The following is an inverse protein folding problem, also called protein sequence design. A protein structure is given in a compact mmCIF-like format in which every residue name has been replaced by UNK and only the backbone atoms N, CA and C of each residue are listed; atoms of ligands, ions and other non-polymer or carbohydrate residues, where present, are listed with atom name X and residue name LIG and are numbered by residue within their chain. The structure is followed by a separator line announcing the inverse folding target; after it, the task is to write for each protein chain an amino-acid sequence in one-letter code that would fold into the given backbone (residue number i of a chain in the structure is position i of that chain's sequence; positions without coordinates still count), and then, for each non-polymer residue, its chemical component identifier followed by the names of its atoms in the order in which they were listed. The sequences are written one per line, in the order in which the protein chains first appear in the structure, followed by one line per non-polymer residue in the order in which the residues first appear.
data_IF_046399373898
#
_entry.id   IF_046399373898
#
_cell.length_a   1.000
_cell.length_b   1.000
_cell.length_c   1.000
_cell.angle_alpha   90.00
_cell.angle_beta   90.00
_cell.angle_gamma   90.00
#
_symmetry.space_group_name_H-M   'P 1'
#
loop_
_entity.id
_entity.type
_entity.pdbx_description
1 polymer ?
#
# COMPACT_ATOMS: atom_id res chain seq x y z
N UNK A 1 -43.86 -6.03 9.38
CA UNK A 1 -42.89 -6.70 10.51
C UNK A 1 -42.02 -7.40 9.74
N UNK A 2 -40.64 -6.94 9.43
CA UNK A 2 -39.11 -6.75 10.54
C UNK A 2 -39.40 -8.03 11.74
N UNK A 3 -37.81 -8.78 11.84
CA UNK A 3 -36.48 -8.10 11.98
C UNK A 3 -35.46 -8.97 11.15
N UNK A 4 -34.76 -8.66 10.25
CA UNK A 4 -33.52 -7.75 10.65
C UNK A 4 -32.48 -8.25 11.27
N UNK A 5 -31.66 -9.51 10.90
CA UNK A 5 -30.24 -9.82 11.11
C UNK A 5 -29.31 -9.08 12.18
N UNK A 6 -28.35 -9.81 12.94
CA UNK A 6 -26.64 -9.52 13.51
C UNK A 6 -25.82 -10.82 13.40
N UNK A 7 -25.76 -10.44 12.20
CA UNK A 7 -24.65 -11.87 12.22
C UNK A 7 -23.22 -11.04 11.28
N UNK A 8 -22.14 -10.85 13.48
CA UNK A 8 -21.42 -10.21 13.13
C UNK A 8 -19.91 -10.74 12.81
N UNK A 9 -19.05 -9.86 11.45
CA UNK A 9 -18.10 -10.34 10.81
C UNK A 9 -16.75 -10.88 11.58
N UNK A 10 -16.32 -11.68 11.92
CA UNK A 10 -15.01 -12.13 13.12
C UNK A 10 -13.94 -11.29 13.09
N UNK A 11 -13.60 -11.02 14.00
CA UNK A 11 -12.24 -9.75 13.87
C UNK A 11 -11.15 -11.23 13.73
N UNK A 12 -10.29 -10.42 12.88
CA UNK A 12 -9.12 -11.27 12.30
C UNK A 12 -7.81 -10.40 12.79
N UNK A 13 -7.42 -10.28 14.02
CA UNK A 13 -6.52 -10.02 14.70
C UNK A 13 -5.72 -11.27 14.20
N UNK A 14 -4.10 -10.96 12.97
CA UNK A 14 -3.09 -11.76 13.12
C UNK A 14 -2.75 -12.38 14.86
N UNK A 15 -2.75 -13.51 15.25
CA UNK A 15 -1.97 -14.33 16.35
C UNK A 15 -0.49 -13.94 15.95
N UNK A 16 0.48 -13.72 16.83
CA UNK A 16 1.70 -13.73 16.87
C UNK A 16 2.24 -15.38 16.17
N UNK A 17 3.04 -15.57 15.74
CA UNK A 17 3.16 -17.15 15.40
C UNK A 17 2.17 -17.70 14.68
N UNK A 18 2.33 -18.32 12.78
CA UNK A 18 2.06 -19.16 11.92
C UNK A 18 1.40 -17.63 11.00
N UNK A 19 1.82 -17.56 9.98
CA UNK A 19 0.94 -17.08 8.71
C UNK A 19 1.38 -16.15 7.62
N UNK A 20 3.00 -15.90 7.96
CA UNK A 20 3.43 -14.37 7.45
C UNK A 20 4.64 -14.89 6.53
N UNK A 21 5.23 -16.04 6.16
CA UNK A 21 6.74 -16.62 6.16
C UNK A 21 7.34 -16.00 4.66
N UNK A 22 6.11 -15.84 3.59
CA UNK A 22 6.97 -15.49 2.19
C UNK A 22 5.87 -14.17 2.00
N UNK A 23 4.86 -13.50 2.68
CA UNK A 23 4.45 -12.13 2.56
C UNK A 23 4.64 -11.10 2.59
N UNK A 24 5.57 -10.68 1.01
CA UNK A 24 5.77 -9.31 0.35
C UNK A 24 4.68 -8.36 0.49
N UNK A 25 3.70 -8.81 0.18
CA UNK A 25 2.64 -7.47 0.00
C UNK A 25 1.13 -7.39 1.00
N UNK A 26 0.89 -6.37 1.79
CA UNK A 26 -0.26 -6.06 2.28
C UNK A 26 -1.53 -5.52 1.64
N UNK A 27 -2.43 -5.75 1.90
CA UNK A 27 -3.66 -4.40 1.63
C UNK A 27 -3.53 -3.44 2.93
N UNK A 28 -2.91 -2.49 2.97
CA UNK A 28 -3.74 -1.39 3.82
C UNK A 28 -4.78 -0.54 3.99
N UNK A 29 -5.30 -1.41 4.35
CA UNK A 29 -7.04 -0.67 5.01
C UNK A 29 -7.15 0.76 5.66
N UNK A 30 -8.41 1.26 5.80
CA UNK A 30 -8.83 2.27 7.10
C UNK A 30 -7.69 3.72 5.92
N UNK A 31 -6.69 3.81 5.07
CA UNK A 31 -6.06 4.42 4.34
C UNK A 31 -6.40 5.93 4.37
N UNK A 32 -6.43 6.75 5.24
CA UNK A 32 -6.23 8.32 5.22
C UNK A 32 -7.75 9.17 4.80
N UNK A 33 -7.33 10.09 5.18
CA UNK A 33 -8.52 10.76 5.04
C UNK A 33 -9.04 11.23 3.62
N UNK A 34 -9.90 11.43 2.85
CA UNK A 34 -10.93 10.99 1.74
C UNK A 34 -10.05 11.70 0.32
N UNK A 35 -8.70 12.57 0.79
CA UNK A 35 -8.04 13.82 -0.79
C UNK A 35 -6.73 12.87 -0.39
N UNK A 36 -6.50 11.73 0.30
CA UNK A 36 -4.92 11.14 -0.02
C UNK A 36 -4.67 10.60 -1.55
N UNK A 37 -3.63 11.37 -1.98
CA UNK A 37 -3.26 11.02 -3.37
C UNK A 37 -2.00 9.76 -3.41
N UNK A 38 -1.85 9.28 -4.76
CA UNK A 38 -0.69 8.45 -5.01
C UNK A 38 0.69 8.91 -4.19
N UNK A 39 0.66 10.25 -4.52
CA UNK A 39 2.39 10.85 -4.15
C UNK A 39 2.61 10.64 -2.63
N UNK A 40 0.91 11.57 -2.14
CA UNK A 40 1.38 10.95 -0.55
C UNK A 40 1.63 9.67 0.11
N UNK A 41 0.97 9.17 -0.59
CA UNK A 41 1.44 7.28 -0.10
C UNK A 41 2.53 6.91 -0.28
N UNK A 42 2.76 7.59 -1.75
CA UNK A 42 4.72 7.37 -2.36
C UNK A 42 5.38 7.80 -1.16
N UNK A 43 5.35 9.15 -1.04
CA UNK A 43 6.23 9.89 0.36
C UNK A 43 6.27 9.12 1.91
N UNK A 44 5.12 8.74 2.24
CA UNK A 44 5.23 7.95 3.41
C UNK A 44 5.89 6.41 2.96
N UNK A 45 5.62 5.77 2.29
CA UNK A 45 6.23 4.51 1.85
C UNK A 45 7.97 4.71 1.70
N UNK A 46 8.52 6.21 0.78
CA UNK A 46 9.69 6.29 0.39
C UNK A 46 10.22 6.53 2.14
N UNK A 47 9.79 7.49 2.81
CA UNK A 47 10.17 7.78 3.67
C UNK A 47 10.47 7.16 5.20
N UNK A 48 9.80 5.66 4.72
CA UNK A 48 9.65 4.59 5.74
C UNK A 48 11.17 3.98 5.74
N UNK A 49 10.84 3.02 4.50
CA UNK A 49 11.95 2.54 3.61
C UNK A 49 13.47 3.42 3.90
N UNK A 50 13.58 4.96 3.67
CA UNK A 50 14.69 5.39 3.60
C UNK A 50 15.31 5.19 5.68
N UNK A 51 14.16 5.60 6.72
CA UNK A 51 14.74 5.48 7.97
C UNK A 51 14.99 3.79 8.51
N UNK A 52 14.40 2.87 7.84
CA UNK A 52 14.72 1.37 7.83
C UNK A 52 16.11 0.93 7.40
N UNK A 53 16.61 1.89 6.29
CA UNK A 53 17.80 0.99 5.65
C UNK A 53 19.05 1.72 6.19
N UNK A 54 18.67 3.32 6.80
CA UNK A 54 19.75 4.08 7.40
C UNK A 54 19.67 3.43 8.89
N UNK A 55 19.13 2.61 9.48
CA UNK A 55 19.03 1.63 11.03
C UNK A 55 19.82 0.81 10.24
N UNK A 56 19.70 0.52 9.48
CA UNK A 56 20.09 -1.10 9.06
C UNK A 56 21.60 -1.10 8.82
N UNK A 57 21.74 0.06 8.54
CA UNK A 57 23.59 0.18 8.00
C UNK A 57 24.24 0.74 9.60
N UNK A 58 23.89 1.63 10.38
CA UNK A 58 23.91 1.76 11.52
C UNK A 58 24.01 0.45 12.65
N UNK A 59 23.36 -0.38 12.60
CA UNK A 59 23.76 -1.54 12.67
C UNK A 59 24.44 -2.99 12.29
N UNK A 60 24.46 -3.19 11.43
CA UNK A 60 25.31 -3.30 10.33
C UNK A 60 27.02 -3.53 10.92
N UNK A 61 27.51 -2.21 11.37
CA UNK A 61 28.85 -1.50 11.76
C UNK A 61 29.01 -2.08 12.81
N UNK A 62 28.21 -3.29 14.13
CA UNK A 62 28.77 -3.66 15.25
C UNK A 62 28.82 -5.73 15.08
N UNK A 63 27.96 -5.74 14.13
CA UNK A 63 27.50 -7.82 14.67
C UNK A 63 28.77 -8.49 13.19
N UNK A 64 29.59 -9.05 13.43
CA UNK A 64 30.27 -10.21 12.49
C UNK A 64 29.81 -11.47 12.20
N UNK A 65 27.94 -11.02 11.49
CA UNK A 65 26.93 -12.07 11.40
C UNK A 65 26.64 -11.62 10.14
N UNK A 66 26.80 -12.53 9.53
CA UNK A 66 26.23 -12.88 7.50
C UNK A 66 24.72 -12.73 7.10
N UNK A 67 24.28 -12.02 7.98
CA UNK A 67 22.93 -11.73 7.77
C UNK A 67 23.30 -10.76 6.14
N UNK A 68 22.06 -11.58 5.29
CA UNK A 68 22.12 -10.61 3.87
C UNK A 68 21.73 -9.14 4.22
N UNK A 69 21.74 -7.78 4.11
CA UNK A 69 21.13 -6.85 4.28
C UNK A 69 20.74 -6.55 2.71
N UNK A 70 19.29 -6.47 3.76
CA UNK A 70 18.04 -6.78 2.58
C UNK A 70 17.49 -5.30 2.68
N UNK A 71 17.67 -4.20 1.77
CA UNK A 71 17.17 -2.86 1.83
C UNK A 71 15.87 -2.98 1.37
N UNK A 72 15.25 -2.38 2.45
CA UNK A 72 13.53 -2.26 2.49
C UNK A 72 13.18 -1.41 1.60
N UNK A 73 12.56 -1.57 0.57
CA UNK A 73 12.14 -1.33 -0.69
C UNK A 73 10.86 -1.92 -1.57
N UNK A 74 9.91 -1.21 -1.99
CA UNK A 74 8.77 -1.26 -2.72
C UNK A 74 8.51 -1.33 -4.21
N UNK A 75 7.76 -2.24 -5.24
CA UNK A 75 7.98 -1.99 -6.52
C UNK A 75 6.73 -2.62 -6.97
N UNK A 76 5.32 -2.10 -6.43
CA UNK A 76 4.34 -2.46 -6.62
C UNK A 76 3.26 -1.28 -5.51
N UNK A 77 2.53 -0.43 -6.13
CA UNK A 77 1.65 0.41 -5.47
C UNK A 77 -0.03 0.37 -5.98
N UNK A 78 -1.00 0.50 -5.57
CA UNK A 78 -2.28 0.84 -6.14
C UNK A 78 -3.28 0.82 -5.06
N UNK A 79 -3.67 2.54 -5.45
CA UNK A 79 -4.36 3.30 -4.96
C UNK A 79 -5.79 3.34 -5.28
N UNK A 80 -6.86 2.35 -5.14
CA UNK A 80 -8.06 2.54 -5.79
C UNK A 80 -8.83 3.76 -5.63
N UNK A 81 -9.09 4.97 -6.38
CA UNK A 81 -10.35 5.93 -6.14
C UNK A 81 -11.54 5.54 -6.30
N UNK A 82 -12.86 6.29 -5.73
CA UNK A 82 -13.60 6.23 -6.16
C UNK A 82 -14.17 7.82 -6.95
N UNK A 83 -14.28 7.24 -8.08
CA UNK A 83 -14.50 8.33 -9.31
C UNK A 83 -15.85 9.17 -9.39
N UNK A 84 -16.64 8.79 -8.87
CA UNK A 84 -17.85 9.90 -8.48
C UNK A 84 -17.58 10.94 -7.27
N UNK A 85 -16.99 10.69 -6.11
CA UNK A 85 -16.22 11.76 -5.35
C UNK A 85 -15.29 12.11 -5.45
N UNK A 86 -14.01 11.44 -6.27
CA UNK A 86 -12.60 11.83 -6.41
C UNK A 86 -12.13 11.49 -4.87
N UNK A 87 -12.44 10.31 -4.38
CA UNK A 87 -11.71 10.16 -3.47
C UNK A 87 -11.21 8.69 -3.06
N UNK A 88 -10.01 8.34 -2.28
CA UNK A 88 -9.61 7.21 -1.92
C UNK A 88 -10.54 6.10 -1.33
N UNK A 89 -10.97 4.88 -2.10
CA UNK A 89 -11.50 4.14 -1.27
C UNK A 89 -11.39 3.45 0.35
N UNK A 90 -10.12 4.24 0.68
CA UNK A 90 -9.98 3.80 2.24
C UNK A 90 -9.00 2.23 2.23
N UNK A 91 -8.62 1.98 1.11
CA UNK A 91 -7.24 1.08 0.95
C UNK A 91 -6.75 0.81 -0.30
N UNK A 92 -5.00 0.59 -0.11
CA UNK A 92 -4.30 0.23 -1.29
C UNK A 92 -4.00 -1.21 -1.18
N UNK A 93 -2.88 -1.29 -2.31
CA UNK A 93 -1.85 -2.35 -2.11
C UNK A 93 -0.60 -1.90 -2.16
N UNK A 94 0.49 -2.62 -1.89
CA UNK A 94 1.79 -2.47 -1.29
C UNK A 94 2.72 -3.57 -1.71
N UNK A 95 3.39 -3.70 -2.36
CA UNK A 95 4.21 -5.07 -2.64
C UNK A 95 5.95 -4.29 -2.27
N UNK A 96 6.52 -4.75 -0.69
CA UNK A 96 7.79 -4.96 -0.63
C UNK A 96 8.30 -5.73 -1.21
N UNK A 97 9.60 -5.23 -1.13
CA UNK A 97 10.44 -6.63 -2.28
C UNK A 97 11.35 -7.91 -1.09
N UNK A 98 11.17 -7.46 0.20
CA UNK A 98 11.28 -8.25 1.50
C UNK A 98 10.21 -8.48 2.55
N UNK A 99 10.12 -9.41 2.82
CA UNK A 99 8.84 -9.71 4.27
C UNK A 99 9.75 -9.27 5.34
N UNK A 100 10.97 -8.87 5.81
CA UNK A 100 10.93 -8.41 7.16
C UNK A 100 10.52 -6.76 6.95
N UNK A 101 10.70 -6.09 5.90
CA UNK A 101 10.06 -4.23 5.53
C UNK A 101 8.65 -4.63 5.83
N UNK A 102 7.60 -5.88 5.38
CA UNK A 102 6.41 -5.62 5.50
C UNK A 102 6.63 -6.11 7.11
N UNK A 103 7.19 -6.68 7.68
CA UNK A 103 6.95 -6.56 9.47
C UNK A 103 7.45 -5.71 9.95
N UNK A 104 8.41 -4.86 8.93
CA UNK A 104 8.88 -3.34 10.18
C UNK A 104 7.63 -2.64 9.49
N UNK A 105 7.24 -2.30 8.69
CA UNK A 105 5.89 -1.71 7.84
C UNK A 105 4.82 -1.98 9.20
N UNK A 106 4.34 -3.33 9.43
CA UNK A 106 3.40 -3.77 9.91
C UNK A 106 3.54 -3.29 11.86
N UNK A 107 4.77 -3.10 11.92
CA UNK A 107 5.09 -3.40 13.47
C UNK A 107 5.14 -1.65 14.09
N UNK A 108 5.33 -0.94 12.79
CA UNK A 108 5.74 0.64 12.80
C UNK A 108 4.38 0.92 12.31
N UNK A 109 3.23 0.82 11.29
CA UNK A 109 2.14 1.51 10.81
C UNK A 109 1.18 0.54 11.65
N UNK A 110 0.37 -0.23 12.09
CA UNK A 110 -0.44 -1.11 12.58
C UNK A 110 -1.24 -0.30 13.55
N UNK A 111 -2.27 -0.05 13.57
CA UNK A 111 -3.08 0.83 14.75
C UNK A 111 -2.12 1.84 15.66
N UNK A 112 -1.23 2.20 15.11
CA UNK A 112 -0.42 3.32 15.87
C UNK A 112 -1.14 4.77 15.60
N UNK A 113 -0.96 5.36 16.65
CA UNK A 113 -1.44 6.98 16.91
C UNK A 113 -0.38 7.73 16.25
N UNK A 114 -0.59 8.14 15.01
CA UNK A 114 0.10 9.30 14.37
C UNK A 114 0.47 10.69 15.29
N UNK A 115 0.86 10.97 16.32
CA UNK A 115 1.13 12.09 16.85
C UNK A 115 2.24 12.92 17.01
N UNK A 116 2.97 12.75 15.81
CA UNK A 116 4.24 13.68 15.56
C UNK A 116 3.95 14.06 13.66
N UNK A 117 2.75 13.50 12.74
CA UNK A 117 2.45 14.58 11.66
C UNK A 117 0.87 14.41 11.71
N UNK A 118 1.11 15.53 11.10
CA UNK A 118 -0.44 17.07 11.09
C UNK A 118 -1.71 15.56 11.80
N UNK A 119 -2.26 15.84 12.40
CA UNK A 119 -3.15 14.88 12.73
C UNK A 119 -4.78 15.74 11.83
N UNK A 120 -4.50 17.02 11.60
CA UNK A 120 -5.74 17.35 10.58
C UNK A 120 -6.11 16.78 9.62
N UNK A 121 -4.72 16.23 8.65
CA UNK A 121 -4.81 15.01 8.07
C UNK A 121 -4.72 13.38 8.84
N UNK A 122 -3.79 13.54 9.79
CA UNK A 122 -4.11 12.05 10.15
C UNK A 122 -5.37 11.73 11.52
N UNK A 123 -6.51 11.59 10.59
CA UNK A 123 -7.69 11.19 11.79
C UNK A 123 -7.93 9.64 11.80
N UNK A 124 -7.32 9.11 11.47
CA UNK A 124 -7.76 7.46 11.22
C UNK A 124 -6.45 6.77 11.59
N UNK A 125 -6.49 6.04 12.15
CA UNK A 125 -5.49 4.55 12.14
C UNK A 125 -5.80 3.98 11.06
N UNK A 126 -4.45 3.42 10.61
CA UNK A 126 -4.60 2.69 9.47
C UNK A 126 -4.33 0.80 10.28
N UNK A 127 -5.28 0.13 9.29
CA UNK A 127 -5.02 -1.36 9.45
C UNK A 127 -4.27 -2.22 8.20
N UNK A 128 -2.82 -2.34 8.41
CA UNK A 128 -1.97 -3.52 7.77
C UNK A 128 -2.69 -4.98 7.86
N UNK A 129 -2.90 -5.47 6.15
CA UNK A 129 -3.44 -7.32 6.47
C UNK A 129 -2.73 -7.85 5.43
N UNK A 130 -2.83 -8.85 5.22
CA UNK A 130 -2.45 -9.62 4.49
C UNK A 130 -3.18 -9.41 2.74
N UNK A 131 -2.58 -9.16 1.76
CA UNK A 131 -3.23 -9.45 0.53
C UNK A 131 -3.28 -10.71 -0.13
N UNK A 132 -4.74 -11.06 -0.58
CA UNK A 132 -5.22 -12.10 -0.94
C UNK A 132 -4.14 -13.16 -2.19
N UNK A 133 -3.91 -12.47 -2.88
CA UNK A 133 -2.64 -12.13 -4.04
C UNK A 133 -1.38 -11.95 -3.55
N UNK A 134 -0.04 -12.17 -3.65
CA UNK A 134 1.34 -11.99 -3.27
C UNK A 134 2.15 -11.63 -4.12
N UNK A 135 3.26 -11.27 -4.43
CA UNK A 135 4.32 -10.98 -5.30
C UNK A 135 3.64 -9.88 -6.67
N UNK A 136 4.92 -9.35 -7.26
CA UNK A 136 4.91 -8.44 -8.01
C UNK A 136 3.88 -8.91 -9.23
N UNK A 137 4.41 -10.25 -9.46
CA UNK A 137 4.06 -10.76 -10.76
C UNK A 137 2.53 -11.04 -10.52
N UNK A 138 2.23 -11.86 -10.03
CA UNK A 138 0.53 -12.07 -9.78
C UNK A 138 -0.40 -11.07 -9.64
N UNK A 139 0.85 -9.77 -9.03
CA UNK A 139 -0.46 -8.00 -9.39
C UNK A 139 -0.41 -7.93 -10.86
N UNK A 140 0.70 -8.00 -10.96
CA UNK A 140 1.03 -7.29 -12.38
C UNK A 140 -0.02 -8.29 -13.40
N UNK A 141 0.30 -9.70 -13.86
CA UNK A 141 -1.00 -10.09 -13.95
C UNK A 141 -2.44 -10.40 -13.96
N UNK A 142 -2.92 -10.25 -12.73
CA UNK A 142 -4.49 -9.52 -12.00
C UNK A 142 -4.90 -8.42 -12.75
N UNK A 143 -3.71 -7.60 -13.08
CA UNK A 143 -4.29 -5.69 -13.27
C UNK A 143 -4.35 -5.58 -14.65
N UNK A 144 -3.47 -6.63 -15.67
CA UNK A 144 -2.81 -6.22 -16.45
C UNK A 144 -4.29 -6.41 -17.74
N UNK A 145 -5.30 -7.21 -17.49
CA UNK A 145 -6.36 -7.21 -18.35
C UNK A 145 -7.41 -6.61 -17.47
N UNK A 146 -7.14 -6.02 -16.59
CA UNK A 146 -8.51 -5.00 -16.14
C UNK A 146 -8.57 -3.78 -16.40
N UNK A 147 -9.68 -3.51 -16.69
CA UNK A 147 -10.42 -2.39 -17.16
C UNK A 147 -10.81 -1.32 -16.04
N UNK A 148 -9.95 -0.04 -16.27
CA UNK A 148 -10.05 0.85 -15.32
C UNK A 148 -11.32 1.99 -16.12
N UNK A 149 -12.51 2.33 -15.49
CA UNK A 149 -13.19 3.50 -16.10
C UNK A 149 -13.06 5.07 -15.21
N UNK A 150 -11.73 5.46 -15.25
CA UNK A 150 -11.15 6.65 -15.14
C UNK A 150 -10.81 7.91 -16.16
N UNK A 151 -10.72 9.42 -15.32
CA UNK A 151 -10.24 10.51 -16.17
C UNK A 151 -8.68 10.10 -16.02
N UNK A 152 -8.09 9.72 -15.32
CA UNK A 152 -6.23 10.32 -15.54
C UNK A 152 -5.55 8.57 -15.39
N UNK A 153 -4.79 8.39 -15.69
CA UNK A 153 -3.68 7.08 -15.19
C UNK A 153 -2.92 7.06 -14.17
N UNK A 154 -3.35 8.43 -13.30
CA UNK A 154 -2.83 8.63 -11.49
C UNK A 154 -3.74 7.53 -10.79
N UNK A 155 -4.58 7.19 -11.23
CA UNK A 155 -5.84 6.33 -10.65
C UNK A 155 -5.43 4.30 -11.39
N UNK A 156 -4.50 4.31 -12.07
CA UNK A 156 -3.92 3.01 -12.22
C UNK A 156 -2.74 2.69 -11.40
N UNK A 157 -3.30 0.96 -11.12
CA UNK A 157 -2.14 0.44 -10.36
C UNK A 157 -0.52 0.72 -10.82
N UNK A 158 0.44 1.10 -10.43
CA UNK A 158 1.90 0.92 -10.88
C UNK A 158 2.84 -0.10 -10.41
N UNK A 159 3.84 0.00 -11.26
CA UNK A 159 4.81 -1.27 -10.46
C UNK A 159 6.36 -0.03 -10.99
N UNK A 160 7.45 0.01 -10.07
CA UNK A 160 8.59 0.49 -9.89
C UNK A 160 9.89 -0.45 -10.62
N UNK A 161 10.53 0.06 -11.60
CA UNK A 161 11.75 -0.56 -11.50
C UNK A 161 13.19 0.42 -11.94
N UNK A 162 14.16 0.03 -11.12
CA UNK A 162 14.19 -0.11 -9.95
C UNK A 162 12.90 -0.18 -8.75
N UNK A 163 13.15 -0.99 -7.73
CA UNK A 163 12.29 -0.65 -6.42
C UNK A 163 12.49 0.28 -5.59
N UNK A 164 11.40 1.35 -5.03
CA UNK A 164 11.84 2.15 -4.37
C UNK A 164 12.29 1.64 -2.67
N UNK A 165 13.57 2.24 -2.67
CA UNK A 165 13.87 2.56 -1.48
C UNK A 165 13.68 3.40 -0.17
N UNK A 166 13.22 4.19 -0.68
CA UNK A 166 13.45 5.67 0.13
C UNK A 166 14.52 6.83 -0.26
N UNK A 167 15.58 6.55 -1.13
CA UNK A 167 16.67 7.38 -0.97
C UNK A 167 16.43 8.36 -2.24
N UNK A 168 15.50 8.15 -2.74
CA UNK A 168 14.88 9.47 -3.86
C UNK A 168 15.64 9.07 -5.57
N UNK A 169 16.36 7.84 -5.35
CA UNK A 169 16.68 7.94 -6.75
C UNK A 169 15.60 7.79 -7.89
N UNK A 170 16.20 7.98 -9.53
CA UNK A 170 15.27 7.91 -10.67
C UNK A 170 14.59 6.68 -10.94
N UNK A 171 13.15 6.01 -10.31
CA UNK A 171 12.86 4.84 -10.60
C UNK A 171 11.86 4.98 -12.01
N UNK A 172 11.69 4.26 -13.13
CA UNK A 172 10.70 3.85 -13.89
C UNK A 172 9.77 3.80 -13.37
N UNK A 173 8.60 4.60 -13.33
CA UNK A 173 6.91 4.47 -13.17
C UNK A 173 6.66 3.62 -14.46
N UNK A 174 5.91 2.42 -14.08
CA UNK A 174 5.17 1.53 -15.64
C UNK A 174 3.61 1.82 -14.68
N UNK A 175 2.78 1.73 -15.66
CA UNK A 175 1.13 1.89 -15.11
C UNK A 175 1.07 0.39 -15.86
N UNK A 176 0.00 -0.46 -15.03
CA UNK A 176 -0.61 -1.40 -15.31
C UNK A 176 -1.61 -1.41 -15.57
N UNK A 177 -2.91 -2.38 -16.78
CA UNK A 177 -3.66 -2.51 -16.59
C UNK A 177 -4.59 -1.53 -18.04
N UNK A 178 -5.84 -1.71 -18.34
CA UNK A 178 -6.48 -0.57 -19.15
C UNK A 178 -7.65 0.27 -18.93
N UNK A 179 -6.88 1.50 -19.46
CA UNK A 179 -7.92 2.93 -18.88
C UNK A 179 -8.85 2.82 -20.09
N UNK A 180 -9.97 3.14 -20.13
CA UNK A 180 -11.26 3.91 -20.71
C UNK A 180 -11.96 4.86 -19.52
N UNK A 181 -11.98 6.05 -20.77
CA UNK A 181 -12.46 7.16 -20.23
C UNK A 181 -14.18 7.31 -19.89
N UNK A 182 -13.99 7.71 -18.83
CA UNK A 182 -15.92 7.42 -18.83
C UNK A 182 -16.39 8.57 -19.78
N UNK A 183 -17.42 8.11 -20.60
CA UNK A 183 -18.52 8.74 -21.46
C UNK A 183 -19.61 9.33 -20.66
N UNK A 184 -19.29 10.73 -20.84
CA UNK A 184 -20.50 11.85 -19.92
C UNK A 184 -21.78 11.09 -20.95
N UNK A 185 -22.60 10.86 -19.95
CA UNK A 185 -23.97 10.25 -19.56
C UNK A 185 -24.65 11.79 -19.90
N UNK A 186 -25.53 11.82 -21.36
CA UNK A 186 -26.24 12.91 -21.51
C UNK A 186 -27.17 13.14 -20.85
N UNK A 187 -27.28 14.43 -20.72
CA UNK A 187 -28.27 15.28 -19.69
C UNK A 187 -29.35 14.56 -20.35
N UNK A 188 -30.50 14.58 -19.34
CA UNK A 188 -31.83 14.17 -19.45
C UNK A 188 -32.27 15.56 -19.14
N UNK A 189 -32.78 16.11 -20.25
CA UNK A 189 -33.67 17.43 -20.23
C UNK A 189 -34.89 17.61 -19.40
#
# INVERSE_FOLDING_TARGET
MSESNTGSPGDATPGKEEGFGEVFMFSVKYLFPPLCSRQELINVLDGFCLVENEKANESSSREGAHEEHRTSAYDFLYLPIDFRTKKSRGFAFVNFTDASTVWKFFDAFHLKNWDSVDRKKWTKKIEVVCAKIQGKEALVKHFSDSMFECETDEFLPVGFNPPRDGSGEPVKLRTIGNRRVPVPSPCSH
#
